data_IF_539029397435
#
_entry.id   IF_539029397435
#
_cell.length_a   1.000
_cell.length_b   1.000
_cell.length_c   1.000
_cell.angle_alpha   90.00
_cell.angle_beta   90.00
_cell.angle_gamma   90.00
#
_symmetry.space_group_name_H-M   'P 1'
#
loop_
_entity.id
_entity.type
_entity.pdbx_description
1 polymer ?
#
# COMPACT_ATOMS: atom_id res chain seq x y z
N UNK A 1 -14.19 13.38 12.01
CA UNK A 1 -13.43 13.66 10.80
C UNK A 1 -13.00 15.12 10.66
N UNK A 2 -12.13 15.96 10.54
CA UNK A 2 -12.32 17.11 10.28
C UNK A 2 -12.04 18.00 8.75
N UNK A 3 -12.81 18.77 8.57
CA UNK A 3 -12.87 19.54 7.23
C UNK A 3 -12.04 20.53 6.77
N UNK A 4 -11.30 19.97 5.61
CA UNK A 4 -10.00 21.09 5.04
C UNK A 4 -10.69 21.51 3.75
N UNK A 5 -10.27 22.98 3.48
CA UNK A 5 -9.91 23.58 2.14
C UNK A 5 -8.84 23.33 1.70
N UNK A 6 -8.40 22.84 0.51
CA UNK A 6 -7.49 22.47 -0.26
C UNK A 6 -7.59 22.69 -1.75
N UNK A 7 -6.51 23.47 -2.37
CA UNK A 7 -6.37 23.65 -3.65
C UNK A 7 -5.73 22.01 -3.97
N UNK A 8 -6.36 21.27 -5.60
CA UNK A 8 -5.79 20.18 -5.77
C UNK A 8 -6.22 20.44 -7.37
N UNK A 9 -4.79 20.04 -8.22
CA UNK A 9 -5.21 19.88 -9.67
C UNK A 9 -6.09 19.22 -9.77
N UNK A 10 -7.44 19.60 -11.03
CA UNK A 10 -8.35 18.70 -10.85
C UNK A 10 -8.48 17.46 -12.29
N UNK A 11 -7.52 17.75 -12.91
CA UNK A 11 -6.70 16.67 -14.11
C UNK A 11 -6.24 15.60 -13.19
N UNK A 12 -5.84 15.82 -12.22
CA UNK A 12 -5.48 14.93 -11.58
C UNK A 12 -6.41 13.69 -10.75
N UNK A 13 -7.15 14.74 -9.96
CA UNK A 13 -8.61 13.79 -9.60
C UNK A 13 -9.53 12.87 -10.46
N UNK A 14 -9.45 13.82 -11.86
CA UNK A 14 -10.35 12.88 -13.07
C UNK A 14 -9.60 12.09 -13.17
N UNK A 15 -8.33 11.74 -13.39
CA UNK A 15 -7.49 10.49 -13.56
C UNK A 15 -7.05 9.90 -11.92
N UNK A 16 -7.13 10.00 -11.70
CA UNK A 16 -7.45 9.14 -9.78
C UNK A 16 -8.58 8.60 -9.72
N UNK A 17 -10.21 9.41 -10.02
CA UNK A 17 -11.11 8.79 -10.17
C UNK A 17 -11.51 7.87 -10.95
N UNK A 18 -11.48 8.18 -12.30
CA UNK A 18 -10.74 7.41 -13.57
C UNK A 18 -10.61 5.78 -13.09
N UNK A 19 -8.79 5.83 -12.53
CA UNK A 19 -7.98 4.42 -12.29
C UNK A 19 -8.57 3.82 -11.52
N UNK A 20 -9.31 4.48 -10.09
CA UNK A 20 -10.05 3.77 -8.80
C UNK A 20 -10.86 3.46 -8.46
N UNK A 21 -12.24 4.05 -9.60
CA UNK A 21 -13.44 3.58 -9.57
C UNK A 21 -13.96 4.05 -8.62
N UNK A 22 -13.47 4.95 -8.03
CA UNK A 22 -13.91 6.23 -6.78
C UNK A 22 -15.00 6.83 -7.26
N UNK A 23 -16.02 7.32 -6.49
CA UNK A 23 -17.33 8.08 -6.90
C UNK A 23 -16.86 9.44 -6.49
N UNK A 24 -16.39 9.59 -5.57
CA UNK A 24 -15.70 11.39 -4.36
C UNK A 24 -14.47 11.73 -4.49
N UNK A 25 -14.63 12.94 -4.56
CA UNK A 25 -13.16 13.34 -4.30
C UNK A 25 -12.65 13.19 -3.00
N UNK A 26 -13.38 13.21 -1.94
CA UNK A 26 -13.43 12.63 -0.48
C UNK A 26 -12.60 11.65 -0.62
N UNK A 27 -13.19 10.27 -0.76
CA UNK A 27 -12.77 8.95 -1.04
C UNK A 27 -11.69 8.90 -1.56
N UNK A 28 -11.05 9.52 -3.06
CA UNK A 28 -10.28 9.73 -3.45
C UNK A 28 -8.92 10.21 -2.87
N UNK A 29 -9.45 11.45 -1.97
CA UNK A 29 -7.87 11.67 -1.10
C UNK A 29 -7.68 11.21 0.30
N UNK A 30 -8.69 10.53 0.51
CA UNK A 30 -8.40 9.22 1.82
C UNK A 30 -7.96 7.92 1.07
N UNK A 31 -8.03 7.61 0.48
CA UNK A 31 -7.69 6.21 -0.54
C UNK A 31 -6.53 6.51 -0.58
N UNK A 32 -5.56 7.69 -1.31
CA UNK A 32 -4.17 8.33 -1.37
C UNK A 32 -3.54 8.65 -0.10
N UNK A 33 -4.19 9.11 0.62
CA UNK A 33 -2.93 8.79 1.75
C UNK A 33 -2.90 7.49 2.43
N UNK A 34 -3.96 6.59 2.45
CA UNK A 34 -3.68 5.34 2.85
C UNK A 34 -2.61 4.56 2.36
N UNK A 35 -2.83 4.98 0.90
CA UNK A 35 -1.54 4.32 -0.16
C UNK A 35 -0.24 4.87 0.58
N UNK A 36 -0.25 6.06 0.57
CA UNK A 36 0.95 6.35 1.43
C UNK A 36 1.75 6.00 2.29
N UNK A 37 0.55 5.54 3.06
CA UNK A 37 1.26 5.25 4.53
C UNK A 37 1.35 3.91 4.69
N UNK A 38 0.92 3.37 3.52
CA UNK A 38 0.78 1.80 3.43
C UNK A 38 2.79 1.56 2.86
N UNK A 39 2.45 2.33 1.70
CA UNK A 39 3.89 2.62 1.24
C UNK A 39 4.98 2.66 1.92
N UNK A 40 5.46 3.63 2.82
CA UNK A 40 5.91 3.87 3.81
C UNK A 40 6.36 2.45 5.08
N UNK A 41 5.56 2.20 5.04
CA UNK A 41 5.08 0.78 6.27
C UNK A 41 5.80 -0.24 5.40
N UNK A 42 5.67 -0.12 3.72
CA UNK A 42 6.39 -1.33 3.22
C UNK A 42 7.93 -0.94 3.21
N UNK A 43 8.09 0.00 3.02
CA UNK A 43 9.89 0.42 2.71
C UNK A 43 10.32 0.42 4.20
N UNK A 44 10.01 0.34 5.74
CA UNK A 44 10.51 0.24 6.49
C UNK A 44 10.51 -1.09 6.89
N UNK A 45 10.01 -2.30 6.04
CA UNK A 45 9.92 -3.58 6.20
C UNK A 45 10.85 -4.03 5.51
N UNK A 46 11.32 -3.78 4.09
CA UNK A 46 12.15 -3.63 2.95
C UNK A 46 13.57 -3.40 3.70
N UNK A 47 13.45 -2.52 4.52
CA UNK A 47 15.05 -2.02 5.14
C UNK A 47 15.48 -2.71 6.16
N UNK A 48 14.37 -3.60 6.62
CA UNK A 48 15.14 -4.91 7.82
C UNK A 48 15.49 -5.90 6.75
N UNK A 49 15.63 -5.94 4.97
CA UNK A 49 16.10 -7.15 4.66
C UNK A 49 17.88 -6.92 4.51
N UNK A 50 18.30 -8.11 5.54
CA UNK A 50 19.40 -8.70 5.62
C UNK A 50 19.87 -8.09 7.25
N UNK A 51 18.84 -7.14 7.51
CA UNK A 51 19.50 -6.84 8.97
C UNK A 51 19.01 -8.16 9.92
N UNK A 52 17.98 -8.70 9.47
CA UNK A 52 17.35 -9.66 10.59
C UNK A 52 18.10 -10.67 10.29
N UNK A 53 18.69 -11.67 11.32
CA UNK A 53 18.81 -12.73 11.24
C UNK A 53 17.27 -13.71 11.42
N UNK A 54 17.31 -14.56 10.51
CA UNK A 54 15.65 -15.56 10.14
C UNK A 54 16.85 -16.31 10.63
N UNK A 55 15.90 -17.47 11.34
CA UNK A 55 16.19 -18.95 11.23
C UNK A 55 15.08 -19.74 11.49
N UNK A 56 15.65 -20.54 9.90
CA UNK A 56 14.59 -21.36 9.76
C UNK A 56 15.35 -22.37 7.85
N UNK A 57 14.62 -23.30 8.06
CA UNK A 57 15.09 -24.00 6.61
C UNK A 57 13.67 -24.10 5.97
N UNK A 58 14.21 -23.06 4.73
CA UNK A 58 12.82 -23.20 3.33
C UNK A 58 12.37 -24.38 2.63
N UNK A 59 13.74 -25.15 3.04
CA UNK A 59 13.59 -26.35 2.55
C UNK A 59 12.53 -27.45 2.93
N UNK A 60 12.61 -27.03 4.01
CA UNK A 60 11.41 -28.22 5.02
C UNK A 60 10.39 -27.57 5.17
N UNK A 61 9.97 -25.96 4.95
CA UNK A 61 8.72 -25.57 5.01
C UNK A 61 7.81 -25.45 3.53
N UNK A 62 8.72 -25.64 2.58
CA UNK A 62 8.16 -25.44 1.00
C UNK A 62 7.75 -27.24 0.60
N UNK A 63 8.30 -28.20 1.95
CA UNK A 63 7.90 -29.57 1.54
C UNK A 63 6.56 -30.13 1.76
N UNK A 64 5.71 -29.52 2.56
CA UNK A 64 4.26 -29.79 2.58
C UNK A 64 3.57 -28.62 1.72
N UNK A 65 4.00 -28.34 0.62
CA UNK A 65 3.14 -27.35 -0.72
C UNK A 65 3.23 -28.21 -2.24
N UNK A 66 4.13 -29.38 -1.56
CA UNK A 66 3.52 -30.24 -2.63
C UNK A 66 3.09 -31.27 -2.57
N UNK A 67 2.16 -31.79 -2.03
CA UNK A 67 1.67 -33.03 -1.29
C UNK A 67 0.04 -32.74 -1.42
N UNK A 68 -0.29 -32.54 -2.76
CA UNK A 68 -1.14 -33.35 -3.11
C UNK A 68 -1.43 -33.16 -4.41
#
# INVERSE_FOLDING_TARGET
MKRTNIVIDENLVKRGLRATGLKTRRALVDFALQEVVKRERVKDLIALRGAIHWDGDLSRMRRSRIAQ
#
